data_IF_806229082038
#
_entry.id   IF_806229082038
#
_cell.length_a   1.000
_cell.length_b   1.000
_cell.length_c   1.000
_cell.angle_alpha   90.00
_cell.angle_beta   90.00
_cell.angle_gamma   90.00
#
_symmetry.space_group_name_H-M   'P 1'
#
loop_
_entity.id
_entity.type
_entity.pdbx_description
1 polymer ?
#
# COMPACT_ATOMS: atom_id res chain seq x y z
N UNK A 1 0.78 -25.57 -18.63
CA UNK A 1 2.49 -25.86 -18.29
C UNK A 1 2.87 -24.96 -17.71
N UNK A 2 3.57 -25.61 -16.38
CA UNK A 2 4.58 -25.05 -15.41
C UNK A 2 5.44 -24.46 -16.58
N UNK A 3 6.04 -23.38 -15.54
CA UNK A 3 7.61 -22.75 -15.70
C UNK A 3 8.63 -24.14 -15.49
N UNK A 4 9.43 -24.26 -16.55
CA UNK A 4 10.83 -24.63 -15.76
C UNK A 4 12.13 -24.27 -16.41
N UNK A 5 13.23 -24.01 -15.28
CA UNK A 5 14.43 -23.38 -15.61
C UNK A 5 15.03 -23.68 -16.55
N UNK A 6 15.66 -23.26 -17.70
CA UNK A 6 16.40 -23.92 -18.73
C UNK A 6 18.17 -23.42 -18.31
N UNK A 7 18.94 -24.46 -18.16
CA UNK A 7 20.20 -24.10 -18.29
C UNK A 7 21.15 -23.46 -19.69
N UNK A 8 21.88 -22.90 -19.27
CA UNK A 8 22.49 -21.95 -20.29
C UNK A 8 22.13 -20.30 -20.84
N UNK A 9 20.58 -20.41 -20.37
CA UNK A 9 19.96 -18.81 -20.27
C UNK A 9 19.85 -18.30 -19.51
N UNK A 10 20.35 -17.40 -19.64
CA UNK A 10 20.31 -15.57 -18.29
C UNK A 10 19.12 -16.09 -17.28
N UNK A 11 19.78 -16.08 -16.37
CA UNK A 11 18.23 -16.48 -15.48
C UNK A 11 16.95 -15.21 -15.29
N UNK A 12 17.76 -14.13 -15.41
CA UNK A 12 17.16 -12.89 -15.67
C UNK A 12 15.86 -12.68 -16.71
N UNK A 13 16.34 -12.95 -18.05
CA UNK A 13 15.80 -12.87 -18.82
C UNK A 13 14.66 -14.40 -18.49
N UNK A 14 15.09 -15.27 -17.84
CA UNK A 14 14.03 -16.36 -17.85
C UNK A 14 12.70 -15.69 -16.82
N UNK A 15 12.95 -14.92 -16.06
CA UNK A 15 12.09 -14.35 -14.56
C UNK A 15 11.66 -13.61 -15.94
N UNK A 16 12.01 -12.53 -16.47
CA UNK A 16 11.47 -11.44 -17.39
C UNK A 16 10.18 -12.26 -18.30
N UNK A 17 10.61 -13.62 -19.02
CA UNK A 17 9.82 -14.35 -19.75
C UNK A 17 8.41 -15.14 -18.72
N UNK A 18 8.65 -15.53 -17.59
CA UNK A 18 7.78 -15.69 -16.79
C UNK A 18 7.29 -15.22 -16.39
N UNK A 19 7.39 -13.75 -16.11
CA UNK A 19 6.48 -12.68 -16.06
C UNK A 19 5.63 -12.35 -16.88
N UNK A 20 5.76 -12.17 -17.76
CA UNK A 20 4.75 -12.28 -19.39
C UNK A 20 3.92 -13.52 -19.46
N UNK A 21 4.22 -14.83 -18.94
CA UNK A 21 3.65 -16.01 -19.36
C UNK A 21 2.72 -15.83 -17.77
N UNK A 22 2.90 -15.42 -16.60
CA UNK A 22 2.40 -15.56 -15.55
C UNK A 22 1.19 -14.16 -15.05
N UNK A 23 2.10 -13.06 -15.37
CA UNK A 23 1.05 -12.13 -15.10
C UNK A 23 -0.80 -11.71 -16.16
N UNK A 24 -1.04 -11.24 -15.55
CA UNK A 24 -2.33 -10.23 -16.03
C UNK A 24 -2.20 -9.75 -17.37
N UNK A 25 -2.47 -9.86 -18.18
CA UNK A 25 -2.19 -8.53 -19.43
C UNK A 25 -2.70 -7.12 -18.97
N UNK A 26 -3.45 -6.73 -17.64
CA UNK A 26 -3.42 -5.53 -16.86
C UNK A 26 -1.80 -5.33 -15.86
N UNK A 27 -1.59 -6.27 -15.82
CA UNK A 27 -0.44 -5.99 -15.03
C UNK A 27 1.10 -5.67 -15.13
N UNK A 28 2.03 -4.97 -14.34
CA UNK A 28 2.95 -3.94 -14.57
C UNK A 28 4.04 -5.04 -14.72
N UNK A 29 4.94 -5.04 -16.28
CA UNK A 29 5.73 -5.76 -16.51
C UNK A 29 7.69 -5.54 -16.01
N UNK A 30 8.32 -5.78 -15.50
CA UNK A 30 9.42 -5.34 -15.76
C UNK A 30 10.49 -4.72 -16.68
N UNK A 31 9.56 -5.70 -18.03
CA UNK A 31 10.22 -5.53 -19.42
C UNK A 31 9.85 -3.61 -19.94
N UNK A 32 8.76 -3.68 -19.22
CA UNK A 32 7.83 -2.76 -20.01
C UNK A 32 7.66 -1.06 -18.85
N UNK A 33 8.95 -1.25 -17.87
CA UNK A 33 8.75 -0.25 -17.03
C UNK A 33 9.56 1.15 -17.11
N UNK A 34 9.23 2.27 -17.01
CA UNK A 34 9.26 3.36 -17.27
C UNK A 34 10.44 3.91 -17.09
N UNK A 35 11.86 3.05 -16.18
CA UNK A 35 13.10 3.09 -15.52
C UNK A 35 12.84 3.91 -14.80
N UNK A 36 14.63 4.52 -14.25
CA UNK A 36 14.88 5.03 -12.93
C UNK A 36 15.28 6.69 -13.45
N UNK A 37 14.77 7.57 -12.51
CA UNK A 37 15.54 8.90 -12.60
C UNK A 37 17.01 8.85 -13.10
N UNK A 38 17.84 8.18 -12.56
CA UNK A 38 19.10 8.31 -13.10
C UNK A 38 19.64 6.85 -13.90
N UNK A 39 20.05 6.81 -14.82
CA UNK A 39 20.63 5.49 -15.24
C UNK A 39 21.56 4.69 -14.44
N UNK A 40 21.62 3.25 -14.23
CA UNK A 40 22.27 2.68 -13.91
C UNK A 40 22.94 1.77 -15.03
N UNK A 41 24.47 1.52 -14.26
CA UNK A 41 25.25 0.08 -15.12
C UNK A 41 24.57 -1.11 -14.38
N UNK A 42 24.28 -1.70 -15.57
CA UNK A 42 23.82 -3.01 -15.12
C UNK A 42 25.74 -3.35 -14.03
N UNK A 43 24.42 -4.12 -13.21
CA UNK A 43 25.73 -4.50 -12.32
C UNK A 43 25.72 -6.42 -13.06
N UNK A 44 27.07 -6.73 -13.26
CA UNK A 44 27.24 -8.26 -13.44
C UNK A 44 26.30 -8.96 -12.63
N UNK A 45 25.78 -10.69 -13.07
CA UNK A 45 25.50 -10.94 -11.93
C UNK A 45 24.35 -11.03 -11.02
N UNK A 46 23.48 -9.68 -10.93
CA UNK A 46 22.64 -9.42 -10.51
C UNK A 46 21.38 -9.93 -10.82
N UNK A 47 20.85 -11.19 -10.41
CA UNK A 47 19.72 -11.85 -10.67
C UNK A 47 18.01 -11.06 -10.68
N UNK A 48 18.62 -10.13 -9.75
CA UNK A 48 17.01 -9.77 -9.02
C UNK A 48 16.34 -8.65 -10.57
N UNK A 49 15.00 -8.75 -10.75
CA UNK A 49 14.54 -7.65 -11.82
C UNK A 49 14.18 -5.93 -11.30
N UNK A 50 14.00 -5.20 -11.83
CA UNK A 50 13.61 -3.97 -11.68
C UNK A 50 12.67 -3.15 -9.91
N UNK A 51 11.62 -4.08 -10.05
CA UNK A 51 11.13 -3.79 -8.83
C UNK A 51 10.96 -4.68 -7.75
N UNK A 52 11.99 -6.08 -7.84
CA UNK A 52 12.85 -6.38 -6.86
C UNK A 52 13.85 -6.02 -5.88
N UNK A 53 14.38 -5.16 -6.73
CA UNK A 53 15.74 -4.41 -6.78
C UNK A 53 15.05 -3.10 -6.10
N UNK A 54 13.98 -2.27 -6.31
CA UNK A 54 13.31 -1.24 -5.52
C UNK A 54 12.80 -1.45 -4.05
N UNK A 55 12.12 -2.90 -3.96
CA UNK A 55 11.60 -3.64 -2.77
C UNK A 55 12.86 -3.74 -1.47
N UNK A 56 14.28 -4.25 -2.27
CA UNK A 56 14.95 -4.80 -1.33
C UNK A 56 15.60 -3.40 -0.82
N UNK A 57 15.71 -2.24 -1.88
CA UNK A 57 16.08 -0.64 -1.22
C UNK A 57 15.79 -0.05 -0.03
N UNK A 58 14.21 -0.20 -0.55
CA UNK A 58 13.26 0.38 0.47
C UNK A 58 13.53 -0.28 1.47
N UNK A 59 13.23 -1.62 2.04
CA UNK A 59 13.46 -2.28 3.19
C UNK A 59 14.87 -2.23 3.81
N UNK A 60 15.95 -1.81 3.25
CA UNK A 60 17.31 -1.56 3.35
C UNK A 60 17.66 0.04 3.98
N UNK A 61 16.57 0.77 3.34
CA UNK A 61 16.69 2.15 3.90
C UNK A 61 16.72 2.46 5.43
N UNK A 62 17.14 3.68 5.76
CA UNK A 62 16.99 4.09 7.00
C UNK A 62 15.94 4.74 7.55
N UNK A 63 15.24 5.39 6.85
CA UNK A 63 13.58 5.09 6.97
C UNK A 63 12.86 4.33 7.13
N UNK A 64 12.97 2.99 6.42
CA UNK A 64 12.01 2.07 6.85
C UNK A 64 12.16 1.82 8.13
N UNK A 65 13.49 1.15 8.36
CA UNK A 65 13.46 1.01 10.38
C UNK A 65 13.38 2.03 10.97
N UNK A 66 13.07 3.06 10.78
CA UNK A 66 12.59 4.39 11.84
C UNK A 66 11.36 4.13 11.60
N UNK A 67 10.26 3.59 11.05
CA UNK A 67 8.49 3.21 10.84
C UNK A 67 8.38 2.51 12.30
N UNK A 68 9.37 1.66 12.94
CA UNK A 68 9.31 1.12 14.00
C UNK A 68 8.47 2.10 15.50
N UNK A 69 9.44 3.90 15.52
CA UNK A 69 9.47 4.51 16.28
C UNK A 69 8.61 5.33 16.17
N UNK A 70 7.58 5.43 14.97
CA UNK A 70 6.01 6.07 14.51
C UNK A 70 4.92 5.25 14.78
N UNK A 71 4.10 5.99 16.05
CA UNK A 71 3.10 5.86 16.18
C UNK A 71 1.72 5.64 15.00
N UNK A 72 0.86 4.66 15.07
CA UNK A 72 -0.24 4.81 13.83
C UNK A 72 -1.10 5.95 14.63
N UNK A 73 -2.22 5.54 14.80
CA UNK A 73 -3.57 6.62 15.29
C UNK A 73 -3.25 7.03 16.85
N UNK A 74 -2.72 5.53 17.73
CA UNK A 74 -2.60 5.80 18.95
C UNK A 74 -1.11 6.20 19.76
N UNK A 75 -1.36 7.27 20.74
CA UNK A 75 -0.29 7.23 21.24
C UNK A 75 -0.16 5.81 22.12
N UNK A 76 1.08 5.06 21.95
CA UNK A 76 1.37 4.07 23.22
C UNK A 76 1.95 4.12 24.18
N UNK A 77 1.07 4.82 25.40
CA UNK A 77 2.03 5.15 26.52
C UNK A 77 3.06 4.10 26.84
N UNK A 78 2.02 2.85 27.28
CA UNK A 78 2.82 1.58 27.83
C UNK A 78 2.48 0.32 27.23
N UNK A 79 3.14 -0.58 27.14
CA UNK A 79 2.98 -1.82 26.32
C UNK A 79 3.08 -1.82 24.81
N UNK A 80 3.99 -3.01 24.61
CA UNK A 80 3.94 -3.72 23.25
C UNK A 80 2.97 -3.94 22.58
N UNK A 81 1.83 -4.11 22.53
CA UNK A 81 0.68 -4.17 21.47
C UNK A 81 0.20 -3.31 20.91
N UNK A 82 0.62 -2.14 20.81
CA UNK A 82 0.14 -0.75 20.11
C UNK A 82 0.88 -1.04 18.74
N UNK A 83 0.24 -0.88 17.95
CA UNK A 83 0.58 -0.67 16.45
C UNK A 83 1.43 0.52 16.11
N UNK A 84 2.66 0.19 15.16
CA UNK A 84 3.45 1.05 15.18
C UNK A 84 3.28 1.06 13.19
N UNK A 85 3.52 2.14 12.68
CA UNK A 85 4.13 2.35 11.45
C UNK A 85 4.60 1.22 10.61
N UNK A 86 5.66 0.72 11.24
CA UNK A 86 6.40 -0.48 10.82
C UNK A 86 5.28 -1.47 10.75
N UNK A 87 4.60 -2.33 11.51
CA UNK A 87 3.87 -2.92 11.58
C UNK A 87 2.44 -2.65 10.58
N UNK A 88 1.59 -1.08 10.49
CA UNK A 88 0.84 -1.05 9.36
C UNK A 88 1.11 -1.36 8.05
N UNK A 89 2.86 -0.94 7.54
CA UNK A 89 2.88 -1.02 6.62
C UNK A 89 3.39 -2.40 5.95
N UNK A 90 3.67 -3.60 6.87
CA UNK A 90 3.45 -5.19 6.73
C UNK A 90 2.44 -5.52 6.54
N UNK A 91 1.91 -4.88 7.29
CA UNK A 91 0.22 -5.95 7.24
C UNK A 91 -0.53 -5.23 5.34
N UNK A 92 0.12 -3.57 5.42
CA UNK A 92 -0.60 -3.26 4.36
C UNK A 92 0.17 -3.97 3.04
N UNK A 93 0.81 -4.29 2.84
CA UNK A 93 1.78 -5.17 2.16
C UNK A 93 1.49 -6.52 1.68
N UNK A 94 1.19 -7.07 3.06
CA UNK A 94 0.16 -8.73 3.13
C UNK A 94 -0.81 -8.59 2.76
N UNK A 95 -1.71 -7.56 2.92
CA UNK A 95 -3.17 -7.24 2.62
C UNK A 95 -3.16 -7.56 0.65
N UNK A 96 -1.96 -6.29 0.19
CA UNK A 96 -1.87 -5.49 -1.17
C UNK A 96 -1.62 -7.06 -1.76
N UNK A 97 -0.30 -7.85 -1.38
CA UNK A 97 0.38 -8.85 -2.13
C UNK A 97 -1.23 -9.92 -2.32
N UNK A 98 -1.92 -10.28 -1.27
CA UNK A 98 -2.87 -11.26 -1.23
C UNK A 98 -3.92 -11.14 -2.47
N UNK A 99 -4.03 -9.34 -2.70
CA UNK A 99 -5.00 -9.32 -3.98
C UNK A 99 -4.22 -9.60 -4.80
N UNK A 100 -2.86 -8.76 -5.10
CA UNK A 100 -2.59 -8.78 -6.78
C UNK A 100 -2.19 -10.17 -7.04
N UNK A 101 -1.24 -11.42 -5.86
CA UNK A 101 -1.32 -12.71 -6.52
C UNK A 101 -3.12 -12.63 -6.76
N UNK A 102 -3.99 -13.00 -6.54
CA UNK A 102 -5.18 -13.63 -6.83
C UNK A 102 -5.80 -13.08 -8.56
N UNK A 103 -5.30 -11.65 -8.23
CA UNK A 103 -5.81 -10.89 -9.55
C UNK A 103 -4.27 -10.95 -10.75
N UNK A 104 -3.47 -11.91 -10.59
CA UNK A 104 -2.06 -11.82 -11.41
C UNK A 104 -1.30 -10.98 -11.31
N UNK A 105 -1.38 -9.93 -10.63
CA UNK A 105 -0.28 -8.86 -10.82
C UNK A 105 1.16 -8.66 -10.37
N UNK A 106 1.93 -7.79 -10.60
CA UNK A 106 2.93 -7.69 -10.32
C UNK A 106 3.13 -7.85 -8.68
N UNK A 107 3.64 -9.20 -7.83
CA UNK A 107 3.44 -9.05 -6.74
C UNK A 107 4.79 -8.20 -6.12
N UNK A 108 6.19 -7.94 -6.86
CA UNK A 108 7.07 -7.29 -6.33
C UNK A 108 7.10 -6.20 -6.59
N UNK A 109 6.33 -5.35 -7.22
CA UNK A 109 5.74 -3.96 -7.40
C UNK A 109 5.18 -3.57 -6.54
N UNK A 110 3.83 -4.56 -6.01
CA UNK A 110 3.02 -4.11 -4.95
C UNK A 110 3.73 -4.10 -3.65
N UNK A 111 4.56 -4.94 -3.54
CA UNK A 111 5.40 -4.83 -2.02
C UNK A 111 5.86 -3.61 -2.00
N UNK A 112 6.94 -3.20 -2.87
CA UNK A 112 7.83 -2.29 -2.78
C UNK A 112 7.17 -0.72 -2.72
N UNK A 113 5.83 -0.58 -3.68
CA UNK A 113 4.57 0.42 -3.43
C UNK A 113 4.39 0.49 -2.04
N UNK A 114 3.75 -0.87 -1.44
CA UNK A 114 3.35 -0.97 -0.12
C UNK A 114 4.28 -0.72 1.05
N UNK A 115 5.64 -1.21 0.93
CA UNK A 115 6.56 -1.20 2.03
C UNK A 115 6.90 0.68 2.18
N UNK A 116 6.94 1.37 0.71
CA UNK A 116 7.50 2.66 0.58
C UNK A 116 6.60 3.90 1.08
N UNK A 117 4.86 3.42 1.17
CA UNK A 117 4.29 4.52 1.22
C UNK A 117 4.38 5.33 2.28
N UNK A 118 4.34 5.25 3.41
CA UNK A 118 4.32 6.02 4.65
C UNK A 118 5.62 6.26 4.87
N UNK A 119 6.72 6.25 4.55
CA UNK A 119 7.92 6.73 4.55
C UNK A 119 8.16 7.79 5.60
N UNK A 120 7.60 9.01 4.76
CA UNK A 120 7.56 10.13 4.88
C UNK A 120 6.36 10.82 5.99
N UNK A 121 5.85 9.90 6.32
CA UNK A 121 4.96 10.02 7.59
C UNK A 121 5.70 10.93 8.57
N UNK A 122 4.58 11.91 9.05
CA UNK A 122 5.21 12.73 10.34
C UNK A 122 5.23 11.75 11.63
N UNK A 123 6.26 12.04 12.90
CA UNK A 123 5.65 11.73 14.36
C UNK A 123 4.19 12.39 14.48
N UNK A 124 3.17 11.43 15.43
CA UNK A 124 2.22 11.90 15.90
C UNK A 124 1.00 11.52 14.60
N UNK A 125 1.65 10.81 13.38
CA UNK A 125 0.09 10.24 12.53
C UNK A 125 0.08 11.99 12.14
N UNK A 126 -1.62 11.77 11.58
CA UNK A 126 -2.37 12.95 11.07
C UNK A 126 -2.17 14.55 11.84
N UNK A 127 -1.80 14.35 13.23
CA UNK A 127 -1.90 15.51 13.89
C UNK A 127 -0.92 16.22 13.79
N UNK A 128 0.33 15.61 13.76
CA UNK A 128 1.50 15.89 13.06
C UNK A 128 1.58 16.32 12.13
N UNK A 129 1.27 15.67 11.06
CA UNK A 129 1.23 16.16 9.40
C UNK A 129 0.42 17.57 9.49
N UNK A 130 -1.11 17.72 10.16
CA UNK A 130 -1.47 18.84 10.32
C UNK A 130 -1.19 20.23 10.80
N UNK A 131 -0.52 19.91 11.89
CA UNK A 131 0.84 20.69 12.02
C UNK A 131 2.00 21.22 11.42
N UNK A 132 2.48 20.31 10.66
CA UNK A 132 3.47 20.32 9.99
C UNK A 132 2.71 21.32 8.21
N UNK A 133 1.58 21.38 8.32
CA UNK A 133 0.89 22.07 7.02
C UNK A 133 0.34 23.40 7.04
N UNK A 134 0.27 23.77 8.56
CA UNK A 134 -0.04 24.93 8.76
C UNK A 134 1.51 25.53 8.82
N UNK A 135 2.40 25.01 9.99
CA UNK A 135 3.72 25.65 9.84
C UNK A 135 4.34 25.82 8.30
N UNK A 136 4.31 24.75 7.36
CA UNK A 136 4.80 25.09 6.61
C UNK A 136 4.69 26.08 5.28
N UNK A 137 5.17 27.16 4.97
CA UNK A 137 4.38 28.06 3.42
C UNK A 137 4.32 27.08 2.58
N UNK A 138 4.54 26.15 2.43
CA UNK A 138 4.38 25.31 0.80
C UNK A 138 3.29 24.20 1.34
N UNK A 139 2.86 24.55 2.65
CA UNK A 139 1.88 22.78 3.27
C UNK A 139 2.86 21.93 3.35
N UNK A 140 2.06 20.62 4.03
CA UNK A 140 2.71 19.73 3.91
C UNK A 140 2.09 18.55 3.80
N UNK A 141 2.53 17.35 3.48
CA UNK A 141 1.59 16.04 2.66
C UNK A 141 2.52 14.99 2.72
N UNK A 142 2.57 14.03 3.60
CA UNK A 142 3.27 13.01 3.67
C UNK A 142 3.83 12.06 2.57
N UNK A 143 2.81 11.95 1.68
CA UNK A 143 2.93 11.28 0.02
C UNK A 143 3.62 11.98 -0.46
N UNK A 144 3.78 13.08 -0.31
CA UNK A 144 5.04 14.37 -0.80
C UNK A 144 5.89 14.21 -0.30
N UNK A 145 6.25 13.75 0.50
CA UNK A 145 7.23 13.90 1.57
C UNK A 145 7.71 12.41 1.71
N UNK A 146 7.11 11.56 1.10
CA UNK A 146 7.07 9.64 1.05
C UNK A 146 8.23 9.73 -0.14
N UNK A 147 7.62 10.48 -1.33
CA UNK A 147 8.36 10.95 -2.64
C UNK A 147 10.02 11.49 -2.21
N UNK A 148 9.75 12.63 -1.71
CA UNK A 148 11.09 13.65 -1.57
C UNK A 148 11.99 12.58 -0.18
N UNK A 149 11.79 11.61 0.42
CA UNK A 149 12.30 10.44 0.92
C UNK A 149 13.20 9.94 -0.10
N UNK A 150 12.29 9.21 -0.74
CA UNK A 150 13.15 8.05 -1.22
C UNK A 150 14.12 8.36 -3.02
N UNK A 151 13.48 10.07 -3.13
CA UNK A 151 14.51 10.38 -4.15
C UNK A 151 15.58 11.35 -3.88
N UNK A 152 15.23 12.09 -2.87
CA UNK A 152 16.45 12.88 -2.28
C UNK A 152 17.37 12.84 -1.07
N UNK A 153 16.79 12.16 0.15
CA UNK A 153 16.74 12.16 1.40
C UNK A 153 17.63 11.14 1.83
N UNK A 154 17.38 10.14 1.39
CA UNK A 154 17.90 8.42 1.52
C UNK A 154 19.34 8.61 1.13
N UNK A 155 20.33 7.63 1.61
CA UNK A 155 21.34 7.01 1.00
C UNK A 155 22.45 8.52 0.92
N UNK A 156 22.14 9.14 2.29
CA UNK A 156 22.90 10.51 1.87
C UNK A 156 22.89 11.86 1.07
N UNK A 157 21.77 11.97 0.68
CA UNK A 157 21.40 12.74 -0.37
C UNK A 157 21.52 12.49 -1.73
N UNK A 158 21.30 10.91 -2.07
CA UNK A 158 21.01 10.78 -3.40
C UNK A 158 20.33 9.89 -3.66
N UNK A 159 19.07 9.84 -2.78
CA UNK A 159 17.68 8.95 -2.94
C UNK A 159 18.17 7.48 -3.27
N UNK A 160 16.93 7.00 -3.39
CA UNK A 160 17.23 5.27 -3.24
C UNK A 160 17.14 4.76 -5.00
N UNK A 161 16.70 6.12 -5.75
CA UNK A 161 16.88 6.03 -7.22
C UNK A 161 15.79 4.67 -7.95
N UNK A 162 14.70 4.91 -7.33
CA UNK A 162 13.46 3.71 -7.46
C UNK A 162 12.81 3.67 -8.72
N UNK A 163 12.29 2.88 -9.34
CA UNK A 163 11.82 2.88 -10.68
C UNK A 163 10.19 3.95 -10.54
N UNK A 164 9.77 4.07 -11.81
CA UNK A 164 8.78 5.24 -11.88
C UNK A 164 7.51 4.86 -11.32
N UNK A 165 7.15 3.44 -11.47
CA UNK A 165 6.16 2.83 -11.04
C UNK A 165 5.96 2.56 -9.47
N UNK A 166 6.98 2.90 -8.71
CA UNK A 166 7.06 2.58 -7.15
C UNK A 166 6.87 4.26 -7.39
N UNK A 167 7.25 5.08 -7.43
CA UNK A 167 7.21 6.71 -7.62
C UNK A 167 5.96 6.86 -7.56
N UNK A 168 5.41 6.58 -8.63
CA UNK A 168 3.68 6.86 -8.84
C UNK A 168 3.10 6.31 -7.79
N UNK A 169 2.83 4.96 -7.46
CA UNK A 169 2.54 4.17 -6.58
C UNK A 169 2.35 5.43 -5.06
N UNK A 170 3.57 5.63 -4.45
CA UNK A 170 4.07 6.01 -3.26
C UNK A 170 3.14 7.81 -3.21
N UNK A 171 3.28 8.48 -4.32
CA UNK A 171 3.10 9.84 -4.29
C UNK A 171 1.31 9.89 -4.58
N UNK A 172 0.67 8.73 -5.11
CA UNK A 172 -1.09 8.55 -5.31
C UNK A 172 -1.42 7.49 -4.53
N UNK A 173 -0.97 6.88 -3.31
CA UNK A 173 -1.61 6.09 -2.39
C UNK A 173 -2.75 7.22 -1.80
N UNK A 174 -2.25 8.11 -0.40
CA UNK A 174 -3.25 8.90 -0.36
C UNK A 174 -4.21 9.37 -0.41
N UNK A 175 -5.60 9.59 -0.03
CA UNK A 175 -6.82 9.54 -0.79
C UNK A 175 -7.77 10.48 0.27
N UNK A 176 -6.50 11.32 1.34
CA UNK A 176 -7.46 12.78 1.75
C UNK A 176 -9.05 11.50 2.59
N UNK A 177 -10.09 12.78 2.55
CA UNK A 177 -11.44 12.19 2.60
C UNK A 177 -12.56 11.86 1.41
N UNK A 178 -11.87 11.82 0.51
CA UNK A 178 -12.03 11.81 -0.72
C UNK A 178 -12.70 10.65 -1.03
N UNK A 179 -13.55 10.31 -2.36
CA UNK A 179 -14.07 8.65 -2.71
C UNK A 179 -12.63 7.70 -2.49
N UNK A 180 -13.60 6.54 -2.08
CA UNK A 180 -12.12 5.34 -1.92
C UNK A 180 -12.12 4.95 -3.72
N UNK A 181 -13.03 5.07 -4.54
CA UNK A 181 -12.82 4.68 -6.02
C UNK A 181 -13.17 5.96 -6.55
N UNK A 182 -12.54 7.16 -7.10
CA UNK A 182 -12.79 8.05 -7.62
C UNK A 182 -13.29 8.28 -8.91
N UNK A 183 -14.04 8.69 -9.50
CA UNK A 183 -14.12 8.67 -10.85
C UNK A 183 -13.31 9.84 -11.52
N UNK A 184 -12.41 8.77 -12.48
CA UNK A 184 -10.95 9.56 -12.97
C UNK A 184 -10.29 9.77 -12.74
N UNK A 185 -8.99 9.25 -13.70
CA UNK A 185 -7.91 8.55 -13.95
C UNK A 185 -6.88 9.94 -13.38
N UNK A 186 -7.37 10.77 -13.14
CA UNK A 186 -6.03 11.74 -12.66
C UNK A 186 -5.49 11.30 -11.38
N UNK A 187 -6.60 11.07 -10.34
CA UNK A 187 -5.97 10.95 -9.19
C UNK A 187 -5.64 9.68 -8.67
N UNK A 188 -5.79 8.25 -9.38
CA UNK A 188 -5.23 7.52 -9.38
C UNK A 188 -3.63 6.76 -9.69
N UNK A 189 -3.03 5.97 -9.18
CA UNK A 189 -1.88 5.19 -9.65
C UNK A 189 -2.22 4.61 -11.07
N UNK A 190 -0.76 4.81 -11.75
CA UNK A 190 -0.95 4.43 -13.42
C UNK A 190 -1.05 2.96 -13.30
N UNK A 191 -0.31 1.96 -12.66
CA UNK A 191 -0.95 0.43 -12.32
C UNK A 191 -1.34 0.04 -11.05
N UNK A 192 -2.49 -1.00 -11.60
CA UNK A 192 -3.09 -1.75 -10.83
C UNK A 192 -2.67 -1.85 -9.29
N UNK A 193 -0.88 -2.38 -9.60
CA UNK A 193 -0.70 -2.85 -8.19
C UNK A 193 -0.63 -1.62 -7.50
N UNK A 194 -0.51 -0.36 -7.78
CA UNK A 194 -0.15 1.33 -7.05
C UNK A 194 -1.82 1.20 -6.57
N UNK A 195 -2.84 1.05 -7.10
CA UNK A 195 -4.30 1.37 -6.91
C UNK A 195 -4.44 0.11 -5.99
N UNK A 196 -4.23 -1.20 -5.97
CA UNK A 196 -4.03 -2.10 -5.30
C UNK A 196 -3.55 -1.81 -3.92
N UNK A 197 -2.63 -0.88 -3.34
CA UNK A 197 -1.90 -0.91 -2.84
C UNK A 197 -2.84 0.46 -1.74
N UNK A 198 -3.09 1.34 -2.58
CA UNK A 198 -4.39 2.39 -1.88
C UNK A 198 -5.35 1.62 -1.03
N UNK A 199 -6.54 0.59 -2.23
CA UNK A 199 -7.25 -0.14 -1.57
C UNK A 199 -6.77 -0.98 0.01
N UNK A 200 -5.74 -1.41 -0.06
CA UNK A 200 -4.91 -2.55 0.91
C UNK A 200 -4.75 -1.56 2.25
N UNK A 201 -4.44 -0.34 1.92
CA UNK A 201 -4.06 0.31 2.82
C UNK A 201 -5.54 1.28 3.82
N UNK A 202 -6.52 1.20 2.98
CA UNK A 202 -8.33 1.53 3.66
C UNK A 202 -8.55 0.87 4.58
N UNK A 203 -8.26 -0.84 3.57
CA UNK A 203 -8.98 -1.78 4.44
C UNK A 203 -8.22 -2.54 5.42
N UNK A 204 -6.73 -2.10 5.71
CA UNK A 204 -5.95 -2.39 7.12
C UNK A 204 -6.15 -1.22 7.59
N UNK A 205 -6.09 0.25 7.72
CA UNK A 205 -6.54 1.10 8.40
C UNK A 205 -7.52 1.41 9.44
N UNK A 206 -9.14 1.14 8.49
CA UNK A 206 -9.99 1.10 9.11
C UNK A 206 -10.04 0.12 10.12
N UNK A 207 -9.72 -1.25 9.79
CA UNK A 207 -9.52 -2.37 10.60
C UNK A 207 -8.95 -2.28 11.92
N UNK A 208 -7.65 -1.61 11.45
CA UNK A 208 -6.90 -1.56 12.63
C UNK A 208 -7.04 -0.43 13.71
N UNK A 209 -8.00 0.63 13.01
CA UNK A 209 -8.41 1.52 14.19
C UNK A 209 -8.96 1.17 14.71
N UNK A 210 -10.32 0.51 13.82
CA UNK A 210 -11.27 -0.50 14.77
C UNK A 210 -11.01 -1.22 16.08
N UNK A 211 -10.03 -2.05 15.93
CA UNK A 211 -9.22 -2.79 16.82
C UNK A 211 -8.75 -2.04 18.11
N UNK A 212 -7.91 -1.00 17.56
CA UNK A 212 -7.31 -0.14 18.46
C UNK A 212 -8.32 0.31 19.38
N UNK A 213 -9.21 1.00 19.02
CA UNK A 213 -10.17 1.57 19.87
C UNK A 213 -10.89 0.72 20.93
N UNK A 214 -11.16 -0.32 20.11
CA UNK A 214 -12.05 -1.43 21.01
C UNK A 214 -10.65 -2.13 22.40
N UNK A 215 -9.59 -2.49 22.23
CA UNK A 215 -8.76 -2.67 23.05
C UNK A 215 -8.37 -1.15 23.71
N UNK A 216 -8.51 -0.02 23.76
CA UNK A 216 -8.12 0.93 24.29
C UNK A 216 -9.76 1.17 25.00
N UNK A 217 -10.74 0.52 24.99
CA UNK A 217 -11.80 0.99 25.62
C UNK A 217 -13.05 1.90 25.09
N UNK A 218 -12.55 2.83 23.89
CA UNK A 218 -12.96 3.86 23.46
C UNK A 218 -14.58 3.29 22.88
N UNK A 219 -14.00 2.03 22.19
CA UNK A 219 -15.81 1.53 21.79
C UNK A 219 -15.48 0.50 21.97
N UNK A 220 -17.16 -0.60 22.12
CA UNK A 220 -17.26 -1.17 22.43
C UNK A 220 -17.95 -2.26 21.01
N UNK A 221 -17.61 -3.56 21.23
CA UNK A 221 -18.50 -4.44 19.83
C UNK A 221 -19.62 -3.96 19.23
N UNK A 222 -20.34 -3.38 20.51
CA UNK A 222 -21.81 -3.80 20.07
C UNK A 222 -22.08 -1.84 19.60
N UNK A 223 -20.82 -1.16 19.52
CA UNK A 223 -21.47 0.37 19.40
C UNK A 223 -21.12 0.14 17.38
N UNK A 224 -20.44 -1.11 16.87
CA UNK A 224 -20.89 -0.99 15.53
C UNK A 224 -21.88 -1.23 15.11
N UNK A 225 -21.61 -0.42 14.32
CA UNK A 225 -23.35 -0.59 13.57
C UNK A 225 -24.01 -1.72 13.13
N UNK A 226 -25.18 -2.33 13.28
CA UNK A 226 -25.42 -3.74 12.72
C UNK A 226 -25.38 -3.80 11.37
N UNK A 227 -25.97 -2.55 10.46
CA UNK A 227 -25.32 -2.96 9.15
C UNK A 227 -24.40 -2.82 8.74
N UNK A 228 -23.11 -2.38 8.78
CA UNK A 228 -21.93 -2.19 8.54
C UNK A 228 -21.71 -4.17 8.89
N UNK A 229 -21.92 -4.57 10.08
CA UNK A 229 -21.34 -5.43 10.73
C UNK A 229 -21.61 -6.93 9.98
N UNK A 230 -22.94 -6.45 9.29
CA UNK A 230 -23.48 -7.47 8.65
C UNK A 230 -22.98 -7.83 6.88
N UNK A 231 -22.57 -6.70 6.49
CA UNK A 231 -21.88 -7.02 5.27
C UNK A 231 -20.59 -7.21 5.74
N UNK A 232 -19.78 -6.31 6.22
CA UNK A 232 -18.20 -6.64 6.56
C UNK A 232 -17.59 -7.81 7.64
N UNK A 233 -18.92 -8.50 8.52
CA UNK A 233 -18.53 -9.38 9.63
C UNK A 233 -18.18 -8.39 10.72
N UNK A 234 -17.85 -9.08 12.28
CA UNK A 234 -17.82 -8.66 13.20
C UNK A 234 -16.29 -8.48 13.79
N UNK A 235 -15.92 -9.64 13.24
CA UNK A 235 -14.47 -10.05 13.79
C UNK A 235 -13.23 -9.18 12.78
N UNK A 236 -11.97 -9.14 13.16
CA UNK A 236 -11.39 -8.24 12.27
C UNK A 236 -10.58 -9.25 11.38
N UNK A 237 -10.31 -10.68 11.46
CA UNK A 237 -10.90 -11.55 10.19
C UNK A 237 -11.64 -11.33 9.17
N UNK A 238 -12.57 -11.73 9.66
CA UNK A 238 -14.00 -11.54 9.10
C UNK A 238 -13.97 -10.22 8.18
N UNK A 239 -13.77 -9.15 8.86
CA UNK A 239 -13.45 -7.62 7.69
C UNK A 239 -12.53 -7.88 7.45
N UNK A 240 -11.60 -8.00 7.27
CA UNK A 240 -10.64 -7.96 5.74
C UNK A 240 -10.74 -8.86 5.10
N UNK A 241 -11.54 -10.44 5.52
CA UNK A 241 -11.70 -11.02 4.27
C UNK A 241 -12.72 -10.78 3.36
N UNK A 242 -13.64 -10.40 3.84
CA UNK A 242 -14.79 -9.99 3.28
C UNK A 242 -14.47 -8.81 2.33
N UNK A 243 -13.91 -7.80 2.74
CA UNK A 243 -13.46 -6.70 1.87
C UNK A 243 -12.50 -7.07 0.80
N UNK A 244 -11.59 -7.93 0.81
CA UNK A 244 -10.43 -8.00 0.39
C UNK A 244 -11.25 -9.74 -0.69
N UNK A 245 -11.90 -10.22 -0.26
CA UNK A 245 -12.48 -11.10 -1.05
C UNK A 245 -13.59 -10.33 -2.39
N UNK A 246 -14.52 -9.22 -1.82
CA UNK A 246 -14.93 -8.49 -2.68
C UNK A 246 -14.40 -8.08 -3.84
N UNK A 247 -13.54 -7.45 -3.33
CA UNK A 247 -12.69 -6.44 -4.42
C UNK A 247 -11.94 -7.32 -5.84
N UNK A 248 -11.55 -8.84 -4.89
CA UNK A 248 -11.21 -9.66 -5.90
C UNK A 248 -12.40 -10.49 -6.81
N UNK A 249 -13.30 -10.61 -6.27
CA UNK A 249 -14.49 -11.07 -7.06
C UNK A 249 -14.90 -10.04 -8.30
N UNK A 250 -14.83 -8.97 -7.86
CA UNK A 250 -15.65 -8.16 -8.40
C UNK A 250 -15.25 -7.14 -9.81
N UNK A 251 -13.29 -7.36 -9.38
CA UNK A 251 -12.41 -6.82 -10.77
C UNK A 251 -12.52 -8.17 -11.38
N UNK A 252 -12.06 -9.44 -11.03
CA UNK A 252 -11.97 -10.61 -12.07
C UNK A 252 -13.68 -10.77 -12.69
N UNK A 253 -14.56 -10.56 -12.30
CA UNK A 253 -15.51 -10.29 -12.87
C UNK A 253 -15.91 -9.51 -14.14
N UNK A 254 -15.38 -8.30 -13.70
CA UNK A 254 -15.37 -6.83 -14.62
C UNK A 254 -14.12 -7.52 -15.70
N UNK A 255 -13.09 -7.32 -15.73
CA UNK A 255 -11.92 -8.32 -16.42
C UNK A 255 -11.65 -6.56 -17.57
N UNK A 256 -11.64 -5.39 -16.71
CA UNK A 256 -12.01 -4.01 -17.92
C UNK A 256 -10.82 -3.45 -17.25
N UNK A 257 -9.34 -3.91 -17.21
CA UNK A 257 -8.16 -3.00 -16.29
C UNK A 257 -8.41 -2.14 -14.97
N UNK A 258 -9.72 -2.47 -14.55
CA UNK A 258 -9.99 -1.32 -13.06
C UNK A 258 -10.20 -2.32 -11.99
N UNK A 259 -10.26 -1.79 -10.78
CA UNK A 259 -10.49 -1.75 -9.74
C UNK A 259 -12.10 -1.77 -9.06
N UNK A 260 -12.37 -3.42 -8.77
CA UNK A 260 -13.88 -3.05 -8.85
C UNK A 260 -14.35 -3.68 -7.47
N UNK A 261 -15.23 -2.73 -6.76
CA UNK A 261 -15.83 -3.28 -5.16
C UNK A 261 -17.31 -3.12 -5.62
N UNK A 262 -17.73 -4.13 -4.80
CA UNK A 262 -19.36 -3.74 -5.13
C UNK A 262 -20.08 -2.66 -4.36
N UNK A 263 -21.44 -1.66 -5.13
CA UNK A 263 -21.88 -1.32 -4.24
C UNK A 263 -22.41 -1.09 -2.63
N UNK A 264 -22.67 -2.49 -2.16
CA UNK A 264 -22.82 -3.06 -0.83
C UNK A 264 -21.53 -3.00 -0.05
N UNK A 265 -20.65 -3.18 -0.80
CA UNK A 265 -19.20 -3.20 0.19
C UNK A 265 -18.88 -1.64 0.31
N UNK A 266 -18.78 -1.03 -0.48
CA UNK A 266 -18.34 -0.05 -1.11
C UNK A 266 -19.14 1.35 -0.20
N UNK A 267 -20.44 1.27 0.30
CA UNK A 267 -21.15 2.13 1.18
C UNK A 267 -20.64 1.50 2.58
N UNK A 268 -20.72 0.20 2.88
CA UNK A 268 -20.66 -0.45 4.20
C UNK A 268 -18.94 -0.10 4.84
N UNK A 269 -17.36 0.28 3.80
CA UNK A 269 -16.56 0.57 4.20
C UNK A 269 -16.57 2.39 3.95
N UNK A 270 -17.22 3.14 3.57
CA UNK A 270 -17.58 4.52 3.78
C UNK A 270 -18.24 4.89 5.11
N UNK A 271 -19.05 3.98 5.34
CA UNK A 271 -19.96 4.09 6.40
C UNK A 271 -19.01 3.82 7.88
N UNK A 272 -18.16 2.66 7.68
CA UNK A 272 -17.15 2.34 8.58
C UNK A 272 -16.41 3.33 8.89
N UNK A 273 -15.74 4.32 7.67
CA UNK A 273 -14.84 5.30 7.76
C UNK A 273 -15.59 6.59 8.50
N UNK A 274 -16.59 6.99 8.22
CA UNK A 274 -17.37 7.92 9.10
C UNK A 274 -17.64 7.72 10.49
N UNK A 275 -17.92 6.47 10.74
CA UNK A 275 -18.10 6.15 11.96
C UNK A 275 -16.56 6.18 12.93
N UNK A 276 -15.95 5.70 12.07
CA UNK A 276 -14.67 5.95 12.92
C UNK A 276 -14.07 7.67 13.40
N UNK A 277 -14.43 8.37 12.50
CA UNK A 277 -14.14 9.32 12.25
C UNK A 277 -14.75 10.55 13.34
N UNK A 278 -16.44 9.85 13.49
CA UNK A 278 -17.36 10.36 14.49
C UNK A 278 -16.37 10.04 16.03
N UNK A 279 -16.17 8.73 16.34
CA UNK A 279 -16.26 7.91 17.04
C UNK A 279 -14.64 7.76 17.82
N UNK A 280 -13.31 8.01 17.04
CA UNK A 280 -12.11 7.67 16.89
C UNK A 280 -11.02 8.91 17.15
N UNK A 281 -11.59 9.67 15.86
CA UNK A 281 -10.30 10.45 15.27
C UNK A 281 -11.14 12.15 16.27
#
# INVERSE_FOLDING_TARGET
>A
MGFTPVVGKSIKKQLEEREEHILSRHAALNTRSRGRLHPEKNVAGDLRLPFQRDRDRITHSKTFRRLKHKTQVFLAPTGDHYRTRLTHVLEVSQIARTIAAALCLNEALTEAIALAHDLGHTPFGHAGEATLNELHPGGFRHYIHSLRVVDFLENDGKGLNLTFEVRNGIVRHSKGRNDILPNGSGSLALTLEGQVVRLADIIAYVNHDMDDALRAGILKSSDLPAEIARVIGKKHSQRISSMVRDLIVETLAADDGHLHISDEMLEAITSLRSFLYDNVY
#
